data_IF_298289949505
#
_entry.id   IF_298289949505
#
_cell.length_a   1.000
_cell.length_b   1.000
_cell.length_c   1.000
_cell.angle_alpha   90.00
_cell.angle_beta   90.00
_cell.angle_gamma   90.00
#
_symmetry.space_group_name_H-M   'P 1'
#
loop_
_entity.id
_entity.type
_entity.pdbx_description
1 polymer ?
#
# COMPACT_ATOMS: atom_id res chain seq x y z
N UNK A 1 1.19 -26.54 -3.13
CA UNK A 1 1.74 -25.07 -4.30
C UNK A 1 0.59 -24.50 -4.59
N UNK A 2 0.46 -23.66 -3.94
CA UNK A 2 -0.23 -22.22 -4.39
C UNK A 2 -1.13 -22.12 -5.91
N UNK A 3 -1.89 -22.39 -6.63
CA UNK A 3 -1.85 -23.02 -7.84
C UNK A 3 -2.14 -20.80 -8.44
N UNK A 4 -1.27 -20.82 -9.58
CA UNK A 4 -1.12 -19.38 -9.86
C UNK A 4 -2.32 -18.86 -10.66
N UNK A 5 -2.45 -17.31 -10.08
CA UNK A 5 -4.05 -16.91 -10.45
C UNK A 5 -3.52 -16.20 -11.22
N UNK A 6 -4.12 -16.48 -12.48
CA UNK A 6 -4.98 -16.67 -13.95
C UNK A 6 -5.76 -15.55 -13.76
N UNK A 7 -5.15 -14.17 -14.75
CA UNK A 7 -6.12 -13.24 -15.26
C UNK A 7 -6.21 -13.23 -16.78
N UNK A 8 -7.77 -13.45 -17.05
CA UNK A 8 -7.93 -13.66 -18.10
C UNK A 8 -8.50 -12.26 -18.93
N UNK A 9 -7.95 -12.05 -20.20
CA UNK A 9 -8.91 -11.19 -20.76
C UNK A 9 -9.66 -11.68 -21.90
N UNK A 10 -11.13 -10.56 -21.77
CA UNK A 10 -11.87 -11.13 -22.52
C UNK A 10 -11.64 -11.28 -24.15
N UNK A 11 -12.41 -11.95 -25.32
CA UNK A 11 -12.14 -12.21 -26.45
C UNK A 11 -11.89 -10.70 -26.97
N UNK A 12 -11.36 -9.88 -27.66
CA UNK A 12 -10.89 -9.54 -28.68
C UNK A 12 -11.03 -8.13 -27.23
N UNK A 13 -10.83 -8.30 -26.02
CA UNK A 13 -10.58 -7.24 -25.82
C UNK A 13 -8.77 -7.38 -24.93
N UNK A 14 -8.34 -6.06 -24.59
CA UNK A 14 -7.06 -5.79 -23.83
C UNK A 14 -7.41 -5.36 -22.44
N UNK A 15 -8.56 -5.49 -21.89
CA UNK A 15 -9.45 -4.73 -20.55
C UNK A 15 -9.47 -6.15 -19.89
N UNK A 16 -9.35 -6.03 -18.72
CA UNK A 16 -9.74 -6.70 -17.66
C UNK A 16 -9.78 -6.64 -16.02
N UNK A 17 -11.20 -6.98 -15.48
CA UNK A 17 -10.99 -6.23 -13.99
C UNK A 17 -11.04 -7.66 -13.05
N UNK A 18 -10.19 -7.69 -12.16
CA UNK A 18 -10.34 -8.69 -11.19
C UNK A 18 -10.01 -8.20 -9.92
N UNK A 19 -10.97 -8.42 -8.67
CA UNK A 19 -10.94 -8.09 -7.37
C UNK A 19 -10.44 -6.39 -7.21
N UNK A 20 -11.24 -5.76 -8.51
CA UNK A 20 -10.88 -4.51 -8.28
C UNK A 20 -9.99 -3.90 -8.53
N UNK A 21 -9.12 -4.45 -8.96
CA UNK A 21 -7.30 -3.98 -9.72
C UNK A 21 -7.87 -3.89 -11.40
N UNK A 22 -7.80 -3.02 -11.89
CA UNK A 22 -7.85 -2.80 -13.82
C UNK A 22 -6.62 -3.28 -14.36
N UNK A 23 -6.76 -3.97 -15.30
CA UNK A 23 -5.81 -3.96 -16.02
C UNK A 23 -5.61 -4.07 -17.64
N UNK A 24 -4.72 -3.41 -18.57
CA UNK A 24 -4.78 -3.17 -19.14
C UNK A 24 -3.64 -3.72 -20.10
N UNK A 25 -4.12 -3.95 -21.64
CA UNK A 25 -2.50 -4.38 -22.17
C UNK A 25 -2.41 -3.65 -23.42
N UNK A 26 -1.68 -3.50 -24.17
CA UNK A 26 -0.86 -2.70 -25.49
C UNK A 26 -0.01 -3.39 -25.67
N UNK A 27 -0.72 -3.86 -26.98
CA UNK A 27 0.21 -5.16 -27.45
C UNK A 27 1.08 -4.49 -28.46
N UNK A 28 0.91 -3.08 -28.74
CA UNK A 28 1.31 -2.38 -30.11
C UNK A 28 2.96 -1.93 -29.38
N UNK A 29 2.71 -1.45 -27.97
CA UNK A 29 3.71 -0.60 -27.40
C UNK A 29 4.32 -1.57 -26.41
N UNK A 30 4.03 -2.82 -26.10
CA UNK A 30 4.55 -4.13 -24.78
C UNK A 30 4.19 -3.17 -23.60
N UNK A 31 3.12 -2.73 -23.26
CA UNK A 31 2.69 -2.08 -22.24
C UNK A 31 1.24 -2.90 -21.24
N UNK A 32 1.96 -3.11 -20.02
CA UNK A 32 0.90 -3.89 -18.91
C UNK A 32 0.79 -2.55 -18.63
N UNK A 33 -0.39 -2.51 -17.77
CA UNK A 33 -0.86 -1.30 -16.92
C UNK A 33 -1.53 -1.75 -15.89
N UNK A 34 -1.16 -1.97 -14.63
CA UNK A 34 -2.68 -2.38 -13.51
C UNK A 34 -3.00 -1.42 -12.88
N UNK A 35 -4.40 -1.08 -12.50
CA UNK A 35 -4.98 0.20 -12.11
C UNK A 35 -5.74 -0.14 -10.55
N UNK A 36 -5.43 0.37 -9.66
CA UNK A 36 -6.47 0.34 -8.98
C UNK A 36 -6.82 1.58 -8.00
N UNK A 37 -8.18 1.61 -7.69
CA UNK A 37 -8.67 2.88 -6.77
C UNK A 37 -8.75 2.48 -5.28
N UNK A 38 -7.72 3.03 -4.48
CA UNK A 38 -7.85 2.99 -3.19
C UNK A 38 -8.79 3.65 -2.62
N UNK A 39 -8.79 3.24 -1.11
CA UNK A 39 -9.99 4.13 -0.34
C UNK A 39 -9.27 5.18 -0.13
N UNK A 40 -9.91 6.54 0.12
CA UNK A 40 -9.93 7.93 0.34
C UNK A 40 -9.15 8.01 1.44
N UNK A 41 -7.83 8.72 1.71
CA UNK A 41 -6.76 8.84 2.88
C UNK A 41 -7.69 8.89 4.54
N UNK A 42 -8.90 9.45 4.31
CA UNK A 42 -9.56 9.88 5.80
C UNK A 42 -10.86 9.70 5.61
N UNK A 43 -11.43 9.03 6.29
CA UNK A 43 -13.07 8.87 6.65
C UNK A 43 -13.63 9.90 6.70
N UNK A 44 -14.79 10.21 7.05
CA UNK A 44 -16.29 11.24 7.27
C UNK A 44 -15.62 11.01 8.50
N UNK A 45 -15.93 10.28 9.35
CA UNK A 45 -15.52 10.30 11.01
C UNK A 45 -14.26 10.60 11.36
N UNK A 46 -13.30 10.16 10.72
CA UNK A 46 -11.97 11.00 11.11
C UNK A 46 -11.74 12.29 10.87
N UNK A 47 -12.43 12.94 9.43
CA UNK A 47 -12.71 14.42 9.31
C UNK A 47 -13.22 15.16 10.52
N UNK A 48 -14.21 14.91 10.43
CA UNK A 48 -14.83 15.30 11.82
C UNK A 48 -14.21 15.42 12.97
N UNK A 49 -13.67 14.31 13.21
CA UNK A 49 -12.92 14.09 14.20
C UNK A 49 -11.60 15.53 14.28
N UNK A 50 -10.91 15.42 13.35
CA UNK A 50 -10.08 16.50 13.37
C UNK A 50 -10.19 17.84 13.55
N UNK A 51 -11.66 17.83 12.83
CA UNK A 51 -12.40 19.45 13.00
C UNK A 51 -12.44 19.63 14.23
N UNK A 52 -13.26 18.87 14.77
CA UNK A 52 -13.37 19.18 16.48
C UNK A 52 -12.37 18.96 17.28
N UNK A 53 -11.24 18.34 17.14
CA UNK A 53 -10.13 17.96 17.85
C UNK A 53 -9.37 19.75 17.40
N UNK A 54 -9.18 20.35 16.54
CA UNK A 54 -8.47 21.55 15.87
C UNK A 54 -9.30 22.67 16.68
N UNK A 55 -10.86 22.72 16.57
CA UNK A 55 -11.11 23.58 17.41
C UNK A 55 -11.22 23.44 18.52
N UNK A 56 -11.13 22.25 19.55
CA UNK A 56 -10.95 22.31 20.79
C UNK A 56 -9.34 22.70 21.52
N UNK A 57 -8.45 22.73 20.55
CA UNK A 57 -6.86 22.41 21.16
C UNK A 57 -6.37 23.05 20.45
N UNK A 58 -6.44 23.84 19.22
CA UNK A 58 -5.76 24.11 18.57
C UNK A 58 -4.52 23.08 17.55
N UNK A 59 -3.89 23.52 16.49
CA UNK A 59 -3.30 22.43 15.62
C UNK A 59 -1.80 22.49 16.56
N UNK A 60 -1.45 23.56 16.92
CA UNK A 60 0.00 23.97 17.80
C UNK A 60 0.07 22.51 18.90
N UNK A 61 -1.05 22.40 19.53
CA UNK A 61 -1.15 21.78 20.77
C UNK A 61 -1.52 19.99 19.99
N UNK A 62 -2.14 20.03 19.20
CA UNK A 62 -2.27 18.45 18.82
C UNK A 62 -0.83 18.16 17.99
N UNK A 63 -0.12 18.61 17.21
CA UNK A 63 1.29 18.20 17.08
C UNK A 63 1.94 18.39 17.93
N UNK A 64 2.28 19.18 18.98
CA UNK A 64 2.90 18.93 20.70
C UNK A 64 2.57 17.66 21.05
N UNK A 65 1.02 16.98 21.34
CA UNK A 65 0.43 16.09 21.60
C UNK A 65 1.03 14.63 20.90
N UNK A 66 1.13 14.86 19.96
CA UNK A 66 1.84 13.84 19.15
C UNK A 66 3.34 13.59 19.13
N UNK A 67 4.04 14.79 19.35
CA UNK A 67 5.62 14.85 19.90
C UNK A 67 5.40 13.82 21.26
N UNK A 68 4.69 14.89 22.41
CA UNK A 68 4.59 14.22 23.42
C UNK A 68 4.92 12.57 23.42
N UNK A 69 3.58 11.61 22.94
CA UNK A 69 3.36 10.49 23.75
C UNK A 69 4.59 9.80 22.23
N UNK A 70 5.02 10.59 21.12
CA UNK A 70 5.96 10.02 21.02
C UNK A 70 6.90 9.12 21.76
N UNK A 71 7.89 10.90 22.50
CA UNK A 71 8.44 10.45 23.49
C UNK A 71 7.81 9.38 24.22
N UNK A 72 6.95 9.55 25.44
CA UNK A 72 6.96 8.90 26.14
C UNK A 72 6.23 6.95 25.66
N UNK A 73 5.87 7.10 24.24
CA UNK A 73 6.27 5.96 24.01
C UNK A 73 7.66 5.40 23.78
N UNK A 74 8.65 6.00 22.92
CA UNK A 74 9.79 5.55 23.33
C UNK A 74 10.98 5.29 24.77
N UNK A 75 10.27 6.48 25.86
CA UNK A 75 10.58 5.51 26.95
C UNK A 75 9.81 4.64 27.67
N UNK A 76 8.72 4.00 27.14
CA UNK A 76 8.01 2.95 27.42
C UNK A 76 8.75 1.62 27.14
N UNK A 77 8.90 1.81 26.01
CA UNK A 77 9.99 0.68 25.03
C UNK A 77 11.14 0.27 26.00
N UNK A 78 11.85 1.41 26.32
CA UNK A 78 13.43 1.65 26.93
C UNK A 78 13.30 1.18 28.00
N UNK A 79 12.00 1.39 28.94
CA UNK A 79 12.02 0.89 30.37
C UNK A 79 11.43 -0.53 30.37
N UNK A 80 10.92 -0.83 29.22
CA UNK A 80 10.51 -2.38 29.09
C UNK A 80 11.64 -3.05 28.80
N UNK A 81 12.44 -2.93 27.72
CA UNK A 81 14.02 -3.67 27.39
C UNK A 81 14.62 -3.52 29.05
N UNK A 82 14.80 -2.10 29.66
CA UNK A 82 15.49 -2.59 30.76
C UNK A 82 14.92 -3.75 32.06
N UNK A 83 13.46 -3.56 31.81
CA UNK A 83 13.06 -4.38 33.10
C UNK A 83 12.91 -6.06 32.38
N UNK A 84 13.30 -6.57 31.52
CA UNK A 84 14.34 -7.41 30.15
C UNK A 84 15.33 -7.98 30.94
N UNK A 85 16.10 -6.93 30.75
CA UNK A 85 17.53 -7.41 31.10
C UNK A 85 17.97 -6.68 32.32
N UNK A 86 17.32 -6.08 33.70
CA UNK A 86 17.34 -5.73 34.85
C UNK A 86 17.73 -7.53 35.28
N UNK A 87 16.85 -8.28 35.37
CA UNK A 87 17.59 -9.70 36.41
C UNK A 87 18.29 -10.53 35.97
N UNK A 88 18.56 -10.68 34.68
CA UNK A 88 20.51 -11.02 34.12
C UNK A 88 21.38 -10.07 35.18
N UNK A 89 21.28 -8.92 35.55
CA UNK A 89 22.40 -8.47 36.30
C UNK A 89 21.91 -8.88 37.52
N UNK A 90 20.83 -8.43 37.78
CA UNK A 90 20.47 -8.55 39.41
C UNK A 90 19.43 -9.83 39.82
N UNK A 91 19.77 -10.62 40.37
CA UNK A 91 18.92 -11.49 40.96
C UNK A 91 17.74 -11.23 41.63
N UNK A 92 16.40 -10.88 41.24
CA UNK A 92 15.60 -10.39 41.89
C UNK A 92 14.85 -11.65 42.82
N UNK A 93 14.54 -11.27 43.78
CA UNK A 93 13.67 -12.12 45.18
C UNK A 93 12.34 -11.67 44.47
N UNK A 94 12.40 -10.70 44.00
CA UNK A 94 10.48 -10.58 43.92
C UNK A 94 9.83 -10.51 42.19
N UNK A 95 9.45 -11.67 41.81
CA UNK A 95 9.28 -12.51 40.45
C UNK A 95 7.90 -11.22 40.47
N UNK A 96 7.45 -10.91 41.47
CA UNK A 96 5.63 -10.56 41.30
C UNK A 96 5.64 -8.67 40.69
N UNK A 97 6.63 -7.93 41.56
CA UNK A 97 7.03 -7.07 41.09
C UNK A 97 7.32 -6.99 39.44
N UNK A 98 8.17 -7.52 39.32
CA UNK A 98 8.72 -7.59 37.40
C UNK A 98 7.98 -7.91 36.78
N UNK A 99 6.95 -8.67 36.93
CA UNK A 99 6.09 -9.26 36.63
C UNK A 99 5.23 -8.11 35.94
N UNK A 100 4.96 -7.74 37.33
CA UNK A 100 4.00 -6.46 36.87
C UNK A 100 4.36 -5.25 36.39
N UNK A 101 6.17 -4.89 36.39
CA UNK A 101 6.15 -3.75 35.77
C UNK A 101 6.32 -4.10 34.19
N UNK A 102 6.24 -5.48 34.01
CA UNK A 102 6.03 -5.60 32.41
C UNK A 102 4.82 -5.56 31.73
N UNK A 103 3.92 -5.92 32.30
CA UNK A 103 2.59 -5.58 31.98
C UNK A 103 2.31 -4.02 32.01
N UNK A 104 2.38 -3.49 32.94
CA UNK A 104 2.16 -2.19 32.97
C UNK A 104 2.67 -1.58 31.56
N UNK A 105 4.11 -1.92 31.43
CA UNK A 105 4.97 -1.05 29.88
C UNK A 105 4.20 -1.78 28.79
N UNK A 106 3.92 -3.09 28.57
CA UNK A 106 3.23 -3.53 27.72
C UNK A 106 1.82 -2.47 27.29
N UNK A 107 1.23 -2.34 28.55
CA UNK A 107 -0.18 -1.78 28.52
C UNK A 107 -0.15 -0.37 28.02
N UNK A 108 0.63 0.39 29.18
CA UNK A 108 0.97 2.04 28.42
C UNK A 108 1.80 1.95 26.82
N UNK A 109 2.63 0.56 26.20
CA UNK A 109 2.80 0.81 25.40
C UNK A 109 2.30 1.00 23.55
N UNK A 110 0.99 0.34 24.36
CA UNK A 110 -0.25 -0.12 23.45
C UNK A 110 -0.60 1.65 23.44
N UNK A 111 -0.79 1.51 24.45
CA UNK A 111 -1.53 3.20 25.00
C UNK A 111 -1.23 4.47 24.31
N UNK A 112 0.17 4.38 24.41
CA UNK A 112 0.99 5.58 23.71
C UNK A 112 1.16 5.25 22.24
N UNK A 113 1.43 4.17 21.99
CA UNK A 113 1.16 4.13 19.82
C UNK A 113 -0.13 4.84 19.83
N UNK A 114 -1.53 4.07 20.50
CA UNK A 114 -2.65 4.33 19.97
C UNK A 114 -2.52 5.83 19.90
N UNK A 115 -2.34 6.43 20.90
CA UNK A 115 -2.40 8.26 21.43
C UNK A 115 -1.85 8.46 20.39
N UNK A 116 -0.29 8.27 19.87
CA UNK A 116 0.45 8.79 18.93
C UNK A 116 0.13 8.69 17.96
N UNK A 117 -0.29 7.58 17.10
CA UNK A 117 -1.38 7.15 15.78
C UNK A 117 -2.12 8.34 15.81
N UNK A 118 -2.80 8.32 16.76
CA UNK A 118 -4.62 9.33 16.60
C UNK A 118 -4.13 10.90 16.33
N UNK A 119 -3.16 11.10 17.45
CA UNK A 119 -2.73 12.64 17.29
C UNK A 119 -1.66 13.26 15.56
N UNK A 120 -1.26 11.99 15.71
CA UNK A 120 -0.39 12.15 14.23
C UNK A 120 -1.11 12.35 13.12
N UNK A 121 -2.31 11.23 12.54
CA UNK A 121 -3.72 11.29 12.00
C UNK A 121 -4.10 12.54 11.77
N UNK A 122 -4.61 13.40 13.14
CA UNK A 122 -5.14 14.83 13.06
C UNK A 122 -4.42 15.53 12.84
N UNK A 123 -2.75 15.86 13.18
CA UNK A 123 -1.97 16.49 12.43
C UNK A 123 -1.90 16.55 10.95
N UNK A 124 -1.56 15.26 10.39
CA UNK A 124 -1.31 15.29 9.29
C UNK A 124 -2.60 15.76 8.49
N UNK A 125 -4.11 15.52 9.06
CA UNK A 125 -5.38 16.21 8.37
C UNK A 125 -5.44 17.48 7.87
N UNK A 126 -5.06 18.23 9.35
CA UNK A 126 -4.70 19.27 9.37
C UNK A 126 -3.67 20.08 8.73
N UNK A 127 -2.95 19.26 7.60
CA UNK A 127 -1.22 19.99 7.23
C UNK A 127 -2.19 19.92 5.53
N UNK A 128 -3.00 18.31 5.30
CA UNK A 128 -3.37 17.93 4.23
C UNK A 128 -4.16 18.83 3.54
N UNK A 129 -5.30 19.35 4.63
CA UNK A 129 -6.64 19.81 4.23
C UNK A 129 -6.14 21.43 4.15
N UNK A 130 -4.92 21.80 4.00
CA UNK A 130 -5.04 23.18 3.35
C UNK A 130 -5.04 23.52 2.49
N UNK A 131 -6.10 24.93 1.91
CA UNK A 131 -5.75 25.09 0.47
C UNK A 131 -4.88 26.66 0.19
N UNK A 132 -3.65 26.38 -0.37
CA UNK A 132 -2.66 27.94 -0.54
C UNK A 132 -3.15 28.69 -1.35
N UNK A 133 -4.60 28.64 -2.12
CA UNK A 133 -5.49 29.54 -2.90
C UNK A 133 -5.98 30.53 -2.00
N UNK A 134 -6.46 30.26 -1.06
CA UNK A 134 -7.49 30.27 0.00
C UNK A 134 -7.13 30.99 1.29
N UNK A 135 -5.97 30.39 1.79
CA UNK A 135 -5.33 30.37 3.03
C UNK A 135 -5.69 29.70 4.00
N UNK A 136 -6.88 28.47 3.62
CA UNK A 136 -7.63 28.22 4.94
C UNK A 136 -7.38 26.85 4.98
N UNK A 137 -7.44 26.00 6.71
CA UNK A 137 -7.29 24.73 6.59
C UNK A 137 -8.98 23.81 6.69
N UNK A 138 -8.93 22.49 6.76
CA UNK A 138 -10.20 22.22 6.64
C UNK A 138 -11.49 22.15 5.66
N UNK A 139 -10.65 22.93 4.20
CA UNK A 139 -11.36 23.05 3.05
C UNK A 139 -10.58 22.11 2.08
N UNK A 140 -9.80 21.55 2.03
CA UNK A 140 -8.94 20.66 1.20
C UNK A 140 -9.28 19.54 1.19
N UNK A 141 -10.33 18.37 0.27
CA UNK A 141 -10.80 17.40 0.41
C UNK A 141 -10.14 16.79 -0.34
N UNK A 142 -10.73 15.66 -0.35
CA UNK A 142 -10.23 14.16 -1.43
C UNK A 142 -11.84 14.17 -2.63
N UNK A 143 -11.92 14.50 -3.36
CA UNK A 143 -13.56 14.08 -4.21
C UNK A 143 -13.26 12.77 -5.33
N UNK A 144 -12.00 12.63 -5.36
CA UNK A 144 -12.17 11.22 -5.96
C UNK A 144 -11.18 10.11 -5.58
N UNK A 145 -11.30 8.92 -5.14
CA UNK A 145 -10.37 7.68 -4.89
C UNK A 145 -9.36 7.69 -5.29
N UNK A 146 -8.26 8.03 -4.66
CA UNK A 146 -6.50 7.66 -5.07
C UNK A 146 -6.52 6.59 -5.99
N UNK A 147 -5.86 6.47 -7.10
CA UNK A 147 -5.58 5.73 -8.23
C UNK A 147 -4.12 5.72 -7.59
N UNK A 148 -4.28 4.02 -7.89
CA UNK A 148 -2.54 3.45 -7.48
C UNK A 148 -2.86 2.70 -8.99
N UNK A 149 -1.48 3.41 -10.38
CA UNK A 149 -1.25 2.73 -11.43
C UNK A 149 0.20 2.12 -11.62
N UNK A 150 0.59 1.02 -11.96
CA UNK A 150 1.57 0.33 -12.05
C UNK A 150 1.85 -0.31 -13.73
N UNK A 151 3.10 0.47 -14.41
CA UNK A 151 2.76 0.19 -15.95
C UNK A 151 4.32 -0.46 -15.38
N UNK A 152 4.59 -1.53 -16.32
CA UNK A 152 5.17 -2.48 -17.02
C UNK A 152 5.38 -2.41 -18.73
N UNK A 153 6.92 -1.63 -18.85
CA UNK A 153 7.38 -1.98 -19.57
C UNK A 153 8.44 -2.83 -20.18
N UNK A 154 9.01 -2.77 -21.40
CA UNK A 154 10.30 -4.19 -21.99
C UNK A 154 11.41 -3.04 -20.89
N UNK A 155 11.51 -2.18 -20.40
CA UNK A 155 12.79 -1.68 -19.94
C UNK A 155 12.63 -1.30 -18.11
N UNK A 156 11.85 -1.00 -18.23
CA UNK A 156 10.93 -0.20 -16.67
C UNK A 156 9.96 -0.80 -16.15
N UNK A 157 9.93 -0.46 -14.99
CA UNK A 157 8.24 -1.07 -14.37
C UNK A 157 8.42 0.74 -12.99
N UNK A 158 7.16 1.44 -13.67
CA UNK A 158 6.57 2.53 -13.05
C UNK A 158 5.70 1.94 -11.62
N UNK A 159 5.64 3.15 -10.69
CA UNK A 159 4.54 2.75 -10.17
C UNK A 159 3.92 4.32 -9.51
N UNK A 160 2.88 4.61 -9.77
CA UNK A 160 2.35 5.93 -9.20
C UNK A 160 1.12 5.89 -8.37
N UNK A 161 0.76 6.80 -7.25
CA UNK A 161 0.07 7.09 -7.02
C UNK A 161 -0.82 8.52 -7.09
N UNK A 162 -1.75 8.63 -7.60
CA UNK A 162 -2.47 9.86 -8.28
C UNK A 162 -3.74 10.14 -6.92
N UNK A 163 -3.48 11.35 -6.35
CA UNK A 163 -4.55 11.99 -5.14
C UNK A 163 -5.31 13.11 -5.85
N UNK A 164 -6.47 13.27 -5.58
CA UNK A 164 -7.19 13.91 -6.40
C UNK A 164 -8.03 15.20 -5.22
N UNK A 165 -7.59 16.13 -5.04
CA UNK A 165 -7.78 17.39 -4.24
C UNK A 165 -8.75 18.40 -4.62
N UNK A 166 -9.67 18.84 -3.67
CA UNK A 166 -10.82 19.79 -4.27
C UNK A 166 -10.63 20.95 -2.88
N UNK A 167 -10.63 22.17 -3.05
CA UNK A 167 -10.82 23.19 -2.12
C UNK A 167 -12.91 23.42 -2.12
N UNK A 168 -13.11 23.10 -1.24
CA UNK A 168 -14.52 23.41 -1.22
C UNK A 168 -15.35 24.85 -0.88
N UNK A 169 -13.76 25.38 -0.18
CA UNK A 169 -14.33 26.97 -0.07
C UNK A 169 -13.96 28.21 -1.62
N UNK A 170 -13.29 27.69 -2.70
CA UNK A 170 -12.44 28.20 -3.45
C UNK A 170 -12.49 27.39 -5.25
N UNK A 171 -13.43 26.36 -5.01
CA UNK A 171 -13.04 25.36 -6.41
C UNK A 171 -11.68 24.98 -6.87
N UNK A 172 -10.84 25.29 -6.02
CA UNK A 172 -9.42 25.00 -6.58
C UNK A 172 -9.21 23.49 -6.77
N UNK A 173 -8.62 22.70 -7.75
CA UNK A 173 -8.65 21.78 -8.08
C UNK A 173 -7.24 21.15 -8.33
N UNK A 174 -6.12 20.29 -7.92
CA UNK A 174 -4.97 19.89 -7.31
C UNK A 174 -5.09 18.18 -7.53
N UNK A 175 -4.17 17.80 -8.34
CA UNK A 175 -4.16 16.71 -8.93
C UNK A 175 -2.54 16.24 -8.22
N UNK A 176 -2.16 15.75 -7.67
CA UNK A 176 -0.90 15.02 -6.91
C UNK A 176 -0.45 13.94 -7.39
N UNK A 177 0.57 13.16 -8.79
CA UNK A 177 0.95 12.35 -8.78
C UNK A 177 1.99 12.20 -8.00
N UNK A 178 2.79 11.17 -7.41
CA UNK A 178 3.37 10.99 -6.49
C UNK A 178 4.13 9.48 -7.24
N UNK A 179 5.39 9.34 -7.69
CA UNK A 179 6.20 8.21 -7.61
C UNK A 179 6.71 7.82 -6.53
N UNK A 180 6.25 5.96 -6.58
CA UNK A 180 6.12 5.73 -5.73
C UNK A 180 7.75 4.94 -5.71
N UNK A 181 8.30 4.12 -5.05
CA UNK A 181 9.51 3.30 -5.03
C UNK A 181 9.04 1.92 -5.36
N UNK A 182 9.75 1.61 -5.96
CA UNK A 182 9.28 -0.49 -6.38
C UNK A 182 11.09 -0.85 -6.65
N UNK A 183 11.04 -1.86 -5.58
CA UNK A 183 12.05 -2.79 -6.08
C UNK A 183 11.61 -3.71 -7.04
N UNK A 184 12.41 -3.72 -8.39
CA UNK A 184 11.45 -4.55 -9.43
C UNK A 184 13.28 -4.86 -10.42
N UNK A 185 12.84 -6.09 -11.16
CA UNK A 185 13.89 -6.76 -11.93
C UNK A 185 12.82 -7.54 -13.04
N UNK A 186 13.58 -7.74 -13.92
CA UNK A 186 13.07 -8.72 -15.20
C UNK A 186 13.72 -9.96 -14.94
N UNK A 187 12.92 -11.04 -15.31
CA UNK A 187 13.34 -12.25 -15.40
C UNK A 187 13.14 -13.24 -16.54
N UNK A 188 14.40 -13.74 -17.29
CA UNK A 188 13.72 -14.16 -18.61
C UNK A 188 12.49 -14.87 -18.70
N UNK A 189 11.93 -14.94 -19.75
CA UNK A 189 10.40 -15.92 -19.71
C UNK A 189 11.14 -17.60 -20.09
N UNK A 190 10.33 -17.98 -19.51
CA UNK A 190 10.37 -19.71 -19.78
C UNK A 190 10.08 -20.80 -20.91
N UNK A 191 10.87 -20.77 -21.81
CA UNK A 191 10.79 -21.66 -23.13
C UNK A 191 9.92 -22.42 -23.09
N UNK A 192 10.18 -23.48 -22.34
CA UNK A 192 9.86 -24.83 -21.83
C UNK A 192 8.84 -24.98 -20.82
N UNK A 193 7.87 -24.40 -20.81
CA UNK A 193 6.08 -24.17 -20.14
C UNK A 193 5.49 -25.09 -20.82
N UNK A 194 5.19 -26.17 -19.81
CA UNK A 194 4.44 -27.60 -19.95
C UNK A 194 3.17 -26.62 -21.00
N UNK A 195 2.63 -26.75 -22.34
CA UNK A 195 1.80 -27.37 -23.21
C UNK A 195 0.52 -27.12 -22.74
N UNK A 196 -0.31 -25.58 -22.46
CA UNK A 196 -1.35 -25.29 -22.10
C UNK A 196 -2.25 -25.11 -23.00
N UNK A 197 -3.31 -25.67 -22.84
CA UNK A 197 -4.46 -26.06 -24.24
C UNK A 197 -5.32 -24.30 -23.99
N UNK A 198 -5.39 -23.60 -25.03
CA UNK A 198 -6.15 -22.19 -25.09
C UNK A 198 -7.40 -22.29 -24.59
N UNK A 199 -8.07 -21.78 -23.38
CA UNK A 199 -9.49 -22.20 -23.13
C UNK A 199 -10.65 -21.69 -23.96
N UNK A 200 -9.85 -20.36 -24.72
CA UNK A 200 -10.75 -19.80 -25.90
C UNK A 200 -10.98 -20.42 -26.96
N UNK A 201 -10.01 -20.93 -27.81
CA UNK A 201 -9.86 -21.89 -28.72
C UNK A 201 -10.46 -22.69 -28.85
N UNK A 202 -9.83 -23.77 -27.82
CA UNK A 202 -9.68 -25.05 -27.53
C UNK A 202 -8.28 -25.99 -28.27
N UNK A 203 -7.38 -24.71 -28.79
CA UNK A 203 -6.16 -25.35 -29.35
C UNK A 203 -5.36 -25.69 -28.47
N UNK A 204 -4.50 -26.83 -28.58
CA UNK A 204 -3.79 -27.26 -27.07
C UNK A 204 -2.56 -26.76 -27.62
N UNK A 205 -1.42 -26.70 -26.97
CA UNK A 205 -0.19 -26.41 -26.87
C UNK A 205 -0.29 -24.71 -27.49
N UNK A 206 -1.07 -23.71 -27.59
CA UNK A 206 -1.45 -23.21 -28.25
C UNK A 206 -0.95 -21.69 -27.32
N UNK A 207 -0.60 -21.57 -25.69
CA UNK A 207 -0.36 -20.66 -25.01
C UNK A 207 1.06 -20.34 -24.63
N UNK A 208 1.81 -19.08 -24.89
CA UNK A 208 2.87 -18.86 -25.01
C UNK A 208 3.42 -17.81 -23.94
N UNK A 209 4.38 -17.57 -23.26
CA UNK A 209 4.97 -16.42 -22.69
C UNK A 209 5.55 -15.39 -23.81
N UNK A 210 4.82 -14.38 -23.89
CA UNK A 210 5.56 -13.77 -24.88
C UNK A 210 6.64 -12.56 -24.74
N UNK A 211 6.64 -11.82 -23.08
CA UNK A 211 7.66 -11.29 -22.33
C UNK A 211 8.29 -11.30 -21.31
N UNK A 212 9.50 -11.14 -20.93
CA UNK A 212 10.19 -11.37 -19.48
C UNK A 212 9.17 -10.97 -18.63
N UNK A 213 9.43 -12.16 -17.61
CA UNK A 213 8.83 -12.16 -16.10
C UNK A 213 9.03 -10.77 -15.56
N UNK A 214 7.90 -10.10 -15.05
CA UNK A 214 7.98 -8.77 -13.71
C UNK A 214 8.20 -9.47 -12.38
N UNK A 215 9.70 -9.17 -11.55
CA UNK A 215 9.49 -9.70 -9.73
C UNK A 215 9.48 -8.32 -9.61
N UNK A 216 8.66 -8.26 -8.79
CA UNK A 216 8.46 -7.30 -8.01
C UNK A 216 9.19 -7.99 -6.46
N UNK A 217 9.74 -7.44 -5.84
CA UNK A 217 10.42 -7.44 -4.63
C UNK A 217 10.31 -6.97 -3.39
N UNK A 218 8.62 -7.19 -2.67
CA UNK A 218 8.56 -6.13 -1.25
C UNK A 218 8.51 -7.41 -0.26
N UNK A 219 7.62 -7.55 0.64
CA UNK A 219 7.23 -8.44 2.04
C UNK A 219 7.40 -9.63 1.54
N UNK A 220 6.14 -9.58 0.19
CA UNK A 220 6.47 -11.12 -0.96
C UNK A 220 6.97 -11.13 -2.05
N UNK A 221 7.49 -11.99 -2.83
CA UNK A 221 8.16 -11.49 -4.13
C UNK A 221 6.67 -11.96 -4.61
N UNK A 222 6.41 -11.11 -5.91
CA UNK A 222 5.18 -11.28 -6.93
C UNK A 222 5.93 -11.33 -8.03
N UNK A 223 5.72 -12.54 -8.67
CA UNK A 223 6.03 -12.86 -10.01
C UNK A 223 4.61 -12.53 -11.25
N UNK A 224 5.31 -11.51 -12.06
CA UNK A 224 4.02 -11.43 -12.95
C UNK A 224 4.45 -11.93 -14.53
N UNK A 225 3.36 -13.01 -15.32
CA UNK A 225 3.68 -13.38 -16.32
C UNK A 225 2.58 -13.19 -17.17
N UNK A 226 3.20 -13.19 -18.41
CA UNK A 226 2.29 -12.80 -19.42
C UNK A 226 2.53 -13.59 -20.36
N UNK A 227 0.77 -13.63 -20.68
CA UNK A 227 1.12 -15.09 -22.10
C UNK A 227 0.05 -14.76 -23.11
N UNK A 228 0.14 -15.06 -24.50
CA UNK A 228 -0.88 -15.28 -25.26
C UNK A 228 -1.23 -16.88 -25.99
N UNK A 229 -2.36 -16.31 -26.61
CA UNK A 229 -2.21 -17.40 -28.06
C UNK A 229 -1.92 -17.61 -29.23
N UNK A 230 -1.22 -18.70 -29.48
CA UNK A 230 -0.44 -17.95 -30.38
C UNK A 230 -1.63 -18.02 -32.15
N UNK A 231 -2.83 -18.77 -31.37
CA UNK A 231 -4.18 -18.67 -32.44
C UNK A 231 -5.17 -18.31 -32.61
N UNK A 232 -5.82 -17.52 -31.48
CA UNK A 232 -6.67 -16.51 -31.33
C UNK A 232 -6.17 -15.47 -31.04
N UNK A 233 -5.00 -14.60 -30.57
CA UNK A 233 -4.55 -13.83 -29.84
C UNK A 233 -5.39 -13.32 -28.59
N UNK A 234 -5.59 -14.53 -27.63
CA UNK A 234 -6.33 -14.16 -26.54
C UNK A 234 -5.10 -14.30 -25.49
N UNK A 235 -5.03 -13.51 -24.51
CA UNK A 235 -4.10 -12.92 -23.38
C UNK A 235 -4.72 -13.37 -22.20
N UNK A 236 -3.64 -13.48 -21.06
CA UNK A 236 -3.48 -14.36 -19.69
C UNK A 236 -2.77 -13.81 -19.09
N UNK A 237 -2.67 -12.80 -18.08
CA UNK A 237 -1.69 -12.65 -17.32
C UNK A 237 -1.42 -13.70 -15.67
N UNK A 238 -0.55 -14.38 -15.65
CA UNK A 238 -0.62 -15.35 -14.19
C UNK A 238 0.56 -14.84 -13.61
N UNK A 239 -0.38 -14.54 -11.88
CA UNK A 239 0.66 -14.14 -10.77
C UNK A 239 0.85 -15.38 -9.71
N UNK A 240 2.06 -15.65 -9.54
CA UNK A 240 2.79 -15.89 -8.20
C UNK A 240 2.96 -15.36 -7.33
N UNK A 241 2.35 -15.59 -6.31
CA UNK A 241 3.10 -14.49 -4.84
C UNK A 241 3.89 -15.89 -3.79
N UNK A 242 4.60 -15.59 -3.75
CA UNK A 242 5.69 -16.51 -2.59
C UNK A 242 6.42 -16.05 -1.69
N UNK A 243 6.02 -16.64 -0.33
CA UNK A 243 7.11 -15.57 0.59
C UNK A 243 8.56 -15.47 0.26
N UNK A 244 8.91 -14.66 0.81
CA UNK A 244 10.33 -14.53 1.47
C UNK A 244 10.91 -15.55 2.41
N UNK A 245 11.24 -16.78 2.29
CA UNK A 245 11.75 -17.41 3.61
C UNK A 245 13.37 -16.70 3.72
N UNK A 246 13.23 -16.01 4.65
CA UNK A 246 14.84 -15.38 4.76
C UNK A 246 15.70 -16.74 5.43
#
# INVERSE_FOLDING_TARGET
MAKDKRIKFPSGSYQASYYGVNYRIDPENDIVEMSQRLKPRYSPESKEEAINLANKLGPEKIKKRARLFSMLLLFSILLFLFLLIFPIFFPVQSEGLLSAGKFLSIVSEVVFLYMFGYYRAMANYFTDSYCEKCGKHFVFEEFQAPLVKEESRIDSYTKTLTQYWHCINCGHEEIKIEPQPVDHHQEKKQDNLKEDTCEECGKEHAIVEYRNMDVLNRALRKKIRYFKCKNCGYHEIRLNKRFRIF
#
